data_IF_501132352228
#
_entry.id   IF_501132352228
#
_cell.length_a   1.000
_cell.length_b   1.000
_cell.length_c   1.000
_cell.angle_alpha   90.00
_cell.angle_beta   90.00
_cell.angle_gamma   90.00
#
_symmetry.space_group_name_H-M   'P 1'
#
loop_
_entity.id
_entity.type
_entity.pdbx_description
1 polymer ?
#
# COMPACT_ATOMS: atom_id res chain seq x y z
N UNK A 1 12.28 -31.52 0.43
CA UNK A 1 12.00 -29.69 1.49
C UNK A 1 11.15 -29.18 0.52
N UNK A 2 10.33 -28.14 1.55
CA UNK A 2 9.08 -27.28 0.83
C UNK A 2 10.09 -26.41 -0.14
N UNK A 3 8.82 -25.70 -1.26
CA UNK A 3 9.18 -25.16 -2.22
C UNK A 3 9.53 -23.84 -1.90
N UNK A 4 10.19 -23.06 -2.91
CA UNK A 4 10.53 -21.43 -2.30
C UNK A 4 8.98 -20.78 -3.50
N UNK A 5 8.67 -20.12 -2.64
CA UNK A 5 7.53 -18.86 -2.76
C UNK A 5 7.90 -17.71 -2.50
N UNK A 6 7.25 -16.93 -3.77
CA UNK A 6 7.37 -15.24 -3.39
C UNK A 6 5.62 -14.70 -4.10
N UNK A 7 5.32 -14.08 -3.62
CA UNK A 7 4.25 -12.99 -4.10
C UNK A 7 5.18 -11.79 -4.80
N UNK A 8 4.31 -11.39 -5.89
CA UNK A 8 4.95 -10.63 -7.00
C UNK A 8 4.48 -8.80 -6.16
N UNK A 9 5.24 -8.24 -5.08
CA UNK A 9 5.04 -6.90 -4.85
C UNK A 9 6.07 -6.35 -5.22
N UNK A 10 6.10 -5.64 -6.72
CA UNK A 10 6.91 -4.79 -7.26
C UNK A 10 7.26 -3.55 -6.58
N UNK A 11 6.56 -2.37 -5.83
CA UNK A 11 6.37 -1.67 -5.46
C UNK A 11 7.56 -1.50 -4.30
N UNK A 12 7.65 -2.76 -3.46
CA UNK A 12 8.93 -2.89 -3.02
C UNK A 12 10.09 -2.10 -3.68
N UNK A 13 10.29 -2.52 -4.98
CA UNK A 13 11.27 -2.27 -5.57
C UNK A 13 11.75 -1.42 -6.51
N UNK A 14 10.66 -0.20 -6.63
CA UNK A 14 10.65 1.21 -7.13
C UNK A 14 11.67 1.66 -6.79
N UNK A 15 12.42 2.61 -7.18
CA UNK A 15 13.77 3.18 -7.39
C UNK A 15 14.29 4.17 -5.97
N UNK A 16 12.82 5.24 -6.35
CA UNK A 16 12.46 6.29 -4.66
C UNK A 16 11.89 5.16 -3.92
N UNK A 17 11.15 4.03 -3.77
CA UNK A 17 10.40 4.15 -2.45
C UNK A 17 11.65 2.17 -2.32
N UNK A 18 12.35 1.79 -2.53
CA UNK A 18 13.19 1.09 -1.84
C UNK A 18 14.20 2.33 -1.21
N UNK A 19 14.62 3.14 -2.00
CA UNK A 19 15.86 4.23 -0.78
C UNK A 19 14.88 5.03 0.06
N UNK A 20 13.78 5.10 0.28
CA UNK A 20 12.55 5.25 1.03
C UNK A 20 12.62 4.28 2.45
N UNK A 21 12.34 3.06 1.93
CA UNK A 21 12.90 1.86 2.91
C UNK A 21 13.98 1.95 3.56
N UNK A 22 15.05 2.05 2.65
CA UNK A 22 16.61 2.16 3.38
C UNK A 22 16.54 2.91 4.48
N UNK A 23 16.29 4.07 4.02
CA UNK A 23 16.08 5.31 5.40
C UNK A 23 15.46 5.01 6.50
N UNK A 24 14.18 4.70 6.24
CA UNK A 24 13.29 4.18 7.04
C UNK A 24 14.09 2.87 7.73
N UNK A 25 14.47 1.86 7.30
CA UNK A 25 15.23 0.72 7.98
C UNK A 25 16.70 1.18 8.59
N UNK A 26 17.39 2.41 8.48
CA UNK A 26 18.28 2.92 8.99
C UNK A 26 18.30 3.34 10.54
N UNK A 27 17.21 3.32 10.64
CA UNK A 27 16.59 4.12 12.18
C UNK A 27 17.14 5.21 12.24
N UNK A 28 17.61 6.00 11.88
CA UNK A 28 18.18 7.10 12.03
C UNK A 28 17.47 8.30 12.19
N UNK A 29 16.04 8.05 12.24
CA UNK A 29 15.24 8.78 12.20
C UNK A 29 14.47 8.49 13.29
N UNK A 30 14.42 7.70 14.22
CA UNK A 30 13.90 6.87 15.26
C UNK A 30 12.62 6.00 15.02
N UNK A 31 11.72 6.52 16.04
CA UNK A 31 10.32 5.72 15.45
C UNK A 31 9.47 5.98 14.58
N UNK A 32 9.18 5.40 13.54
CA UNK A 32 8.20 5.60 12.54
C UNK A 32 6.59 6.03 13.32
N UNK A 33 5.76 7.12 13.09
CA UNK A 33 4.54 7.18 13.31
C UNK A 33 3.32 6.86 12.30
N UNK A 34 3.56 7.47 10.95
CA UNK A 34 3.09 7.71 10.02
C UNK A 34 2.99 7.65 8.52
N UNK A 35 2.49 7.10 7.98
CA UNK A 35 2.40 6.89 6.86
C UNK A 35 1.51 6.91 5.63
N UNK A 36 2.12 7.98 4.67
CA UNK A 36 0.85 8.46 3.75
C UNK A 36 1.20 8.09 2.41
N UNK A 37 0.57 7.54 1.25
CA UNK A 37 0.81 6.94 0.25
C UNK A 37 -0.47 7.63 -0.47
N UNK A 38 0.00 8.34 -1.85
CA UNK A 38 -0.77 8.67 -2.93
C UNK A 38 -0.73 8.34 -3.94
N UNK A 39 -1.85 7.80 -4.50
CA UNK A 39 -1.78 7.05 -5.99
C UNK A 39 -3.10 7.67 -7.18
N UNK A 40 -2.19 8.75 -7.38
CA UNK A 40 -2.77 9.29 -8.78
C UNK A 40 -2.57 9.04 -10.02
N UNK A 41 -3.65 8.85 -11.01
CA UNK A 41 -3.13 8.26 -12.38
C UNK A 41 -4.29 8.08 -13.02
N UNK A 42 -4.26 7.97 -14.64
CA UNK A 42 -5.37 7.63 -15.56
C UNK A 42 -5.59 5.88 -15.13
N UNK A 43 -7.00 6.25 -15.97
CA UNK A 43 -7.57 4.38 -15.37
C UNK A 43 -6.96 3.33 -16.05
N UNK A 44 -7.69 2.10 -15.42
CA UNK A 44 -7.06 0.94 -15.54
C UNK A 44 -6.72 0.52 -17.49
N UNK A 45 -5.92 0.05 -17.59
CA UNK A 45 -5.79 -0.71 -18.99
C UNK A 45 -6.78 -1.28 -19.18
N UNK A 46 -7.19 -1.71 -21.01
CA UNK A 46 -7.50 -2.58 -20.95
C UNK A 46 -6.59 -4.35 -21.15
N UNK A 47 -7.43 -4.63 -20.18
CA UNK A 47 -6.63 -6.37 -20.03
C UNK A 47 -7.40 -7.29 -21.19
N UNK A 48 -6.89 -8.13 -21.14
CA UNK A 48 -7.28 -9.57 -21.74
C UNK A 48 -8.52 -9.80 -21.78
N UNK A 49 -9.38 -9.92 -22.68
CA UNK A 49 -11.44 -9.81 -22.48
C UNK A 49 -11.66 -8.97 -20.77
N UNK A 50 -11.06 -7.95 -20.70
CA UNK A 50 -11.53 -7.14 -19.96
C UNK A 50 -11.96 -7.57 -18.33
N UNK A 51 -11.10 -9.04 -18.16
CA UNK A 51 -11.70 -8.84 -16.94
C UNK A 51 -11.24 -7.90 -15.52
N UNK A 52 -10.09 -7.24 -15.74
CA UNK A 52 -10.44 -6.02 -14.61
C UNK A 52 -10.91 -4.99 -15.04
N UNK A 53 -12.15 -5.31 -15.14
CA UNK A 53 -13.90 -4.53 -15.15
C UNK A 53 -14.67 -4.59 -14.08
N UNK A 54 -14.40 -5.93 -13.94
CA UNK A 54 -15.67 -6.24 -13.01
C UNK A 54 -15.04 -7.19 -11.83
N UNK A 55 -15.44 -6.66 -10.28
CA UNK A 55 -15.21 -7.63 -9.00
C UNK A 55 -15.36 -8.93 -8.66
N UNK A 56 -16.31 -9.20 -9.56
CA UNK A 56 -16.39 -10.96 -10.08
C UNK A 56 -14.97 -11.65 -10.24
N UNK A 57 -14.53 -10.83 -10.69
CA UNK A 57 -12.94 -11.62 -11.32
C UNK A 57 -11.47 -10.54 -10.83
N UNK A 58 -11.70 -9.73 -9.69
CA UNK A 58 -10.88 -9.16 -9.38
C UNK A 58 -10.25 -9.08 -8.13
N UNK A 59 -11.54 -9.25 -7.20
CA UNK A 59 -11.71 -9.07 -6.01
C UNK A 59 -11.74 -7.28 -5.31
N UNK A 60 -12.21 -6.71 -6.61
CA UNK A 60 -12.43 -5.34 -6.97
C UNK A 60 -11.17 -4.52 -6.72
N UNK A 61 -11.19 -2.76 -6.80
CA UNK A 61 -9.79 -2.44 -7.22
C UNK A 61 -8.80 -1.98 -5.79
N UNK A 62 -9.29 -1.91 -4.81
CA UNK A 62 -8.64 -2.02 -3.49
C UNK A 62 -7.95 -3.22 -3.29
N UNK A 63 -8.73 -4.87 -3.60
CA UNK A 63 -7.83 -5.84 -3.85
C UNK A 63 -6.64 -6.07 -5.03
N UNK A 64 -7.16 -5.56 -6.11
CA UNK A 64 -5.98 -5.74 -7.66
C UNK A 64 -5.14 -4.64 -7.42
N UNK A 65 -5.63 -3.68 -7.13
CA UNK A 65 -4.62 -2.50 -7.17
C UNK A 65 -4.41 -1.86 -6.03
N UNK A 66 -5.29 -2.34 -5.07
CA UNK A 66 -4.84 -1.59 -3.58
C UNK A 66 -3.51 -2.42 -2.27
N UNK A 67 -3.58 -3.93 -3.19
CA UNK A 67 -2.49 -4.92 -2.30
C UNK A 67 -1.63 -4.24 -2.77
N UNK A 68 -0.72 -3.57 -3.48
CA UNK A 68 0.51 -2.91 -3.22
C UNK A 68 0.93 -1.95 -2.79
N UNK A 69 -0.20 -1.13 -2.29
CA UNK A 69 -0.43 -0.11 -1.21
C UNK A 69 -0.45 -0.88 0.39
N UNK A 70 -0.94 -1.56 0.41
CA UNK A 70 -1.00 -1.98 1.66
C UNK A 70 -0.13 -2.88 2.25
N UNK A 71 0.61 -3.71 1.13
CA UNK A 71 1.28 -4.18 1.06
C UNK A 71 2.97 -3.52 1.40
N UNK A 72 3.29 -2.09 1.00
CA UNK A 72 3.60 -1.10 1.15
C UNK A 72 4.27 -0.84 2.73
N UNK A 73 2.86 -0.36 2.97
CA UNK A 73 2.23 0.26 4.42
C UNK A 73 2.90 -0.82 5.42
N UNK A 74 2.70 -2.23 5.53
CA UNK A 74 3.33 -2.99 6.11
C UNK A 74 4.52 -3.55 5.79
N UNK A 75 5.39 -3.29 5.20
CA UNK A 75 7.01 -3.27 4.56
C UNK A 75 7.32 -1.90 5.40
N UNK A 76 6.82 -0.78 5.24
CA UNK A 76 8.02 0.34 6.07
C UNK A 76 7.35 0.34 7.17
N UNK A 77 6.13 -0.21 7.72
CA UNK A 77 5.52 0.36 9.30
C UNK A 77 6.08 -0.99 9.98
N UNK A 78 6.83 -1.84 9.59
CA UNK A 78 6.95 -3.43 9.77
C UNK A 78 5.69 -3.56 11.29
N UNK A 79 4.64 -3.63 11.23
CA UNK A 79 3.92 -4.03 12.16
C UNK A 79 2.47 -4.88 11.31
N UNK A 80 1.84 -5.18 11.94
CA UNK A 80 0.23 -5.78 11.51
C UNK A 80 -0.68 -4.63 11.77
N UNK A 81 -1.45 -4.51 10.64
CA UNK A 81 -2.84 -3.64 10.78
C UNK A 81 -4.04 -4.66 11.44
N UNK A 82 -4.78 -3.56 12.20
CA UNK A 82 -5.30 -4.19 13.30
C UNK A 82 -6.74 -3.48 13.05
N UNK A 83 -7.11 -2.52 12.20
CA UNK A 83 -8.39 -1.76 11.43
C UNK A 83 -8.35 -0.71 10.60
N UNK A 84 -9.34 -1.42 9.76
CA UNK A 84 -9.01 -0.36 8.34
C UNK A 84 -10.60 0.53 8.08
N UNK A 85 -10.34 1.33 8.03
CA UNK A 85 -11.78 2.61 7.88
C UNK A 85 -11.44 3.12 6.19
N UNK A 86 -12.73 2.81 5.13
CA UNK A 86 -12.43 3.50 4.17
C UNK A 86 -13.76 4.09 3.11
N UNK A 87 -13.38 5.22 2.35
CA UNK A 87 -14.45 5.40 1.72
C UNK A 87 -14.10 5.68 0.17
N UNK A 88 -15.06 5.37 -0.77
CA UNK A 88 -14.93 5.25 -1.99
C UNK A 88 -15.90 4.84 -3.07
N UNK A 89 -15.80 5.33 -4.18
CA UNK A 89 -16.65 4.72 -5.14
C UNK A 89 -16.21 4.76 -6.63
N UNK A 90 -17.09 4.59 -7.54
CA UNK A 90 -17.06 4.87 -9.26
C UNK A 90 -17.62 6.24 -9.50
N UNK A 91 -17.05 7.20 -9.66
CA UNK A 91 -17.05 8.61 -9.82
C UNK A 91 -17.29 8.72 -11.88
N UNK A 92 -16.29 8.23 -12.27
CA UNK A 92 -16.06 8.50 -13.58
C UNK A 92 -15.48 7.51 -14.43
N UNK A 93 -14.58 6.58 -14.29
CA UNK A 93 -13.95 5.56 -15.44
C UNK A 93 -15.00 4.61 -15.28
N UNK A 94 -15.18 3.98 -16.73
CA UNK A 94 -15.80 3.31 -17.47
C UNK A 94 -17.58 2.94 -17.06
N UNK A 95 -18.05 4.03 -16.74
CA UNK A 95 -19.41 3.75 -16.51
C UNK A 95 -20.30 3.74 -17.75
N UNK A 96 -19.69 4.24 -18.73
CA UNK A 96 -20.21 4.02 -20.45
C UNK A 96 -20.25 3.03 -21.19
N UNK A 97 -19.30 1.85 -20.62
CA UNK A 97 -18.92 1.05 -21.18
C UNK A 97 -20.16 -0.13 -20.66
N UNK A 98 -20.40 -1.54 -22.08
CA UNK A 98 -21.35 -2.10 -21.65
C UNK A 98 -20.19 -3.40 -22.35
N UNK A 99 -20.83 -4.74 -21.66
CA UNK A 99 -20.08 -5.74 -22.07
C UNK A 99 -21.28 -7.09 -21.65
N UNK A 100 -22.21 -6.84 -22.91
CA UNK A 100 -23.28 -8.10 -22.86
C UNK A 100 -24.18 -7.29 -22.06
N UNK A 101 -24.45 -7.55 -20.79
CA UNK A 101 -25.54 -7.31 -20.15
C UNK A 101 -25.20 -6.22 -18.96
N UNK A 102 -23.82 -6.64 -18.89
CA UNK A 102 -23.30 -6.05 -17.70
C UNK A 102 -22.24 -4.68 -17.75
N UNK A 103 -22.17 -3.99 -17.01
CA UNK A 103 -21.64 -2.66 -16.72
C UNK A 103 -19.99 -2.47 -15.80
N UNK A 104 -19.11 -2.07 -16.07
CA UNK A 104 -18.11 -1.92 -15.08
C UNK A 104 -18.50 -2.05 -13.83
N UNK A 105 -17.66 -2.66 -12.37
CA UNK A 105 -18.73 -2.17 -11.40
C UNK A 105 -17.29 -2.17 -10.32
N UNK A 106 -16.23 -2.04 -10.48
CA UNK A 106 -15.22 -1.61 -10.08
C UNK A 106 -14.74 0.00 -9.10
N UNK A 107 -14.14 0.26 -8.24
CA UNK A 107 -13.93 1.73 -7.95
C UNK A 107 -13.20 2.58 -8.31
N UNK A 108 -13.07 3.49 -8.91
CA UNK A 108 -11.63 4.27 -9.40
C UNK A 108 -11.62 5.08 -8.43
N UNK A 109 -12.24 5.37 -7.23
CA UNK A 109 -11.17 6.83 -6.24
C UNK A 109 -11.80 5.87 -4.48
N UNK A 110 -10.69 6.39 -3.63
CA UNK A 110 -11.02 6.20 -2.34
C UNK A 110 -9.93 6.90 -1.56
N UNK A 111 -10.41 6.93 -0.24
CA UNK A 111 -9.58 7.52 1.25
C UNK A 111 -9.72 6.63 1.92
N UNK A 112 -8.89 5.86 2.53
CA UNK A 112 -8.35 4.55 3.34
C UNK A 112 -7.37 5.03 4.50
N UNK A 113 -7.82 4.77 5.89
CA UNK A 113 -6.93 4.78 6.70
C UNK A 113 -7.00 3.82 7.64
N UNK A 114 -5.74 3.11 7.90
CA UNK A 114 -5.01 1.54 8.27
C UNK A 114 -4.60 1.86 10.06
N UNK A 115 -5.08 1.03 11.09
CA UNK A 115 -4.35 1.36 11.72
C UNK A 115 -3.26 0.43 12.06
N UNK A 116 -2.42 0.27 12.84
CA UNK A 116 -1.43 -0.75 13.01
C UNK A 116 -0.93 -1.52 14.19
N UNK A 117 -0.60 -2.50 14.95
CA UNK A 117 -0.42 -3.08 16.10
C UNK A 117 0.73 -2.45 17.19
N UNK A 118 1.74 -2.05 16.59
CA UNK A 118 2.21 -0.83 17.01
C UNK A 118 1.90 0.63 17.26
N UNK A 119 0.80 1.06 17.03
CA UNK A 119 0.14 2.06 17.23
C UNK A 119 -0.01 3.11 15.72
N UNK A 120 1.29 3.04 15.19
CA UNK A 120 1.18 3.74 13.70
C UNK A 120 0.25 4.18 12.83
N UNK A 121 0.06 4.72 11.84
CA UNK A 121 -1.40 4.86 11.00
C UNK A 121 -0.82 4.91 9.90
N UNK A 122 -1.20 4.41 8.58
CA UNK A 122 -1.55 4.66 7.69
C UNK A 122 -2.67 5.37 6.82
N UNK A 123 -1.96 5.87 5.41
CA UNK A 123 -3.66 6.57 4.86
C UNK A 123 -3.32 6.14 3.35
N UNK A 124 -4.03 5.99 2.48
CA UNK A 124 -4.07 6.09 0.98
C UNK A 124 -4.92 7.15 0.39
N UNK A 125 -4.35 7.81 -0.31
CA UNK A 125 -5.48 8.64 -1.30
C UNK A 125 -5.29 8.05 -2.62
N UNK A 126 -6.20 7.52 -3.75
CA UNK A 126 -6.18 6.59 -4.56
C UNK A 126 -7.00 7.06 -5.26
N UNK A 127 -6.92 7.80 -6.92
CA UNK A 127 -7.47 8.21 -7.69
C UNK A 127 -6.96 7.50 -9.07
N UNK A 128 -8.28 6.91 -9.78
CA UNK A 128 -7.94 6.19 -10.73
C UNK A 128 -8.51 7.26 -12.04
N UNK A 129 -8.59 8.50 -11.64
CA UNK A 129 -8.91 9.65 -12.92
C UNK A 129 -8.12 10.86 -12.93
N UNK A 130 -7.48 10.75 -12.40
CA UNK A 130 -6.21 12.11 -12.74
C UNK A 130 -5.52 12.03 -13.84
N UNK A 131 -5.86 12.93 -14.97
CA UNK A 131 -5.58 13.30 -16.11
C UNK A 131 -3.96 13.62 -16.46
N UNK A 132 -3.69 13.64 -15.08
CA UNK A 132 -1.76 13.78 -15.47
C UNK A 132 -1.20 12.32 -15.75
N UNK A 133 0.42 12.21 -15.39
CA UNK A 133 0.89 11.50 -15.15
C UNK A 133 0.14 10.04 -14.24
N UNK A 134 0.67 9.14 -14.37
CA UNK A 134 1.07 8.18 -12.88
C UNK A 134 1.82 8.59 -12.07
N UNK A 135 1.08 9.34 -10.81
CA UNK A 135 2.03 10.49 -9.49
C UNK A 135 2.31 9.42 -8.45
N UNK A 136 3.37 9.11 -7.92
CA UNK A 136 3.16 7.90 -6.74
C UNK A 136 4.10 8.74 -5.69
N UNK A 137 3.40 9.16 -4.81
CA UNK A 137 4.13 9.73 -3.30
C UNK A 137 3.90 8.81 -2.23
N UNK A 138 5.17 8.20 -1.51
CA UNK A 138 4.83 8.01 -0.06
C UNK A 138 6.13 8.61 0.76
N UNK A 139 4.65 9.28 1.67
CA UNK A 139 5.73 10.21 2.82
C UNK A 139 5.78 9.36 4.23
N UNK A 140 7.14 9.01 4.81
CA UNK A 140 6.92 8.23 6.52
C UNK A 140 7.46 9.46 6.77
N UNK A 141 6.71 9.77 8.25
CA UNK A 141 6.73 10.47 9.01
C UNK A 141 7.40 9.75 10.53
N UNK A 142 8.76 10.21 10.30
CA UNK A 142 9.71 9.35 12.24
C UNK A 142 9.75 10.35 12.99
N UNK A 143 10.15 10.05 14.09
CA UNK A 143 10.52 10.91 15.25
C UNK A 143 11.28 12.08 15.12
N UNK A 144 12.18 11.64 14.58
CA UNK A 144 13.68 12.24 14.16
C UNK A 144 13.45 13.05 12.87
N UNK A 145 12.51 12.49 12.63
CA UNK A 145 12.77 12.96 10.33
C UNK A 145 11.23 12.60 9.51
N UNK A 146 11.84 13.00 8.47
CA UNK A 146 10.23 12.86 7.29
C UNK A 146 11.21 12.16 6.04
N UNK A 147 10.55 11.19 5.45
CA UNK A 147 11.35 10.63 4.40
C UNK A 147 10.35 10.96 3.39
N UNK A 148 9.79 11.27 2.34
CA UNK A 148 9.23 11.38 0.79
C UNK A 148 9.98 10.57 0.03
N UNK A 149 9.29 10.28 -1.22
CA UNK A 149 9.71 9.14 -2.02
C UNK A 149 8.13 9.72 -3.55
N UNK A 150 9.50 9.82 -4.48
CA UNK A 150 8.08 10.55 -5.53
C UNK A 150 8.56 9.58 -6.87
N UNK A 151 7.32 9.18 -7.12
CA UNK A 151 7.43 8.62 -8.86
C UNK A 151 5.96 9.70 -9.91
N UNK A 152 6.84 10.24 -10.60
CA UNK A 152 8.23 9.61 -11.30
C UNK A 152 9.41 10.26 -11.30
N UNK A 153 8.96 11.02 -10.59
CA UNK A 153 10.30 11.95 -10.50
C UNK A 153 11.66 11.39 -10.49
N UNK A 154 11.39 10.22 -9.43
CA UNK A 154 12.77 9.31 -9.02
C UNK A 154 13.05 10.32 -8.34
N UNK A 155 12.57 10.99 -7.19
CA UNK A 155 13.43 11.86 -6.03
C UNK A 155 12.84 10.91 -4.80
N UNK A 156 13.40 10.90 -3.89
CA UNK A 156 13.76 10.84 -2.23
C UNK A 156 14.39 12.13 -1.60
N UNK A 157 13.17 12.55 -0.52
CA UNK A 157 13.65 14.37 0.13
C UNK A 157 13.68 13.62 1.79
N UNK A 158 14.58 13.87 2.27
CA UNK A 158 14.77 13.57 3.71
C UNK A 158 14.92 15.02 4.74
N UNK A 159 14.18 15.16 5.41
CA UNK A 159 14.53 16.16 6.41
C UNK A 159 14.40 15.10 8.01
N UNK A 160 15.95 15.73 8.36
CA UNK A 160 16.36 15.36 9.66
C UNK A 160 15.17 16.61 10.61
N UNK A 161 14.44 16.44 11.84
CA UNK A 161 14.01 17.10 12.85
C UNK A 161 15.10 17.61 13.71
N UNK A 162 15.73 18.71 13.80
CA UNK A 162 16.25 18.88 14.72
C UNK A 162 15.88 19.25 16.51
N UNK A 163 14.83 18.81 16.83
CA UNK A 163 14.10 19.19 17.75
C UNK A 163 12.93 18.12 18.39
N UNK A 164 13.73 17.15 19.30
CA UNK A 164 12.63 15.90 19.99
C UNK A 164 12.20 15.98 21.17
N UNK A 165 11.41 17.25 21.14
CA UNK A 165 10.33 17.50 22.60
C UNK A 165 11.26 18.47 23.58
N UNK A 166 10.35 19.23 24.06
CA UNK A 166 10.93 20.78 24.57
C UNK A 166 10.03 21.56 24.29
N UNK A 167 9.10 22.23 24.29
CA UNK A 167 8.29 23.82 24.73
C UNK A 167 9.13 24.77 23.74
N UNK A 168 8.56 25.32 22.86
CA UNK A 168 7.87 26.13 22.31
C UNK A 168 7.14 25.98 21.16
N UNK A 169 5.43 26.42 21.24
CA UNK A 169 4.66 26.44 19.91
C UNK A 169 5.00 27.69 18.76
N UNK A 170 6.20 27.84 18.73
CA UNK A 170 6.30 29.20 18.24
C UNK A 170 6.92 28.41 16.71
N UNK A 171 6.37 29.03 15.76
CA UNK A 171 6.88 28.25 14.56
C UNK A 171 8.49 28.93 14.15
N UNK A 172 9.52 28.01 13.86
CA UNK A 172 10.77 28.10 14.26
C UNK A 172 11.01 29.08 12.74
N UNK A 173 11.78 30.85 12.79
CA UNK A 173 12.13 31.39 11.82
C UNK A 173 12.81 30.42 10.93
N UNK A 174 12.78 31.34 9.48
CA UNK A 174 13.00 30.53 7.97
C UNK A 174 14.78 29.75 8.22
N UNK A 175 15.24 30.80 8.60
CA UNK A 175 16.73 30.23 8.97
C UNK A 175 17.07 29.22 9.86
N UNK A 176 15.73 28.67 10.95
CA UNK A 176 15.93 27.60 12.04
C UNK A 176 15.52 26.71 11.25
N UNK A 177 14.88 26.52 10.24
CA UNK A 177 14.02 25.33 9.65
C UNK A 177 14.92 24.44 9.39
N UNK A 178 14.96 22.90 9.29
CA UNK A 178 15.75 21.93 8.68
C UNK A 178 15.69 22.16 6.76
N UNK A 179 16.80 22.16 6.93
CA UNK A 179 16.77 22.31 4.95
C UNK A 179 16.68 20.78 4.61
N UNK A 180 15.52 20.22 3.60
CA UNK A 180 15.55 18.52 3.43
C UNK A 180 16.83 18.82 2.54
N UNK A 181 17.60 16.96 2.42
CA UNK A 181 18.43 16.78 1.59
C UNK A 181 17.34 16.16 0.59
N UNK A 182 17.96 16.52 -0.75
CA UNK A 182 16.97 16.17 -1.84
C UNK A 182 18.19 15.25 -2.82
N UNK A 183 17.68 14.06 -2.78
CA UNK A 183 18.28 12.71 -3.77
C UNK A 183 17.20 12.54 -5.14
N UNK A 184 18.06 12.90 -6.03
CA UNK A 184 17.28 12.10 -7.07
C UNK A 184 18.31 10.66 -7.32
N UNK A 185 16.81 9.66 -7.75
CA UNK A 185 17.51 8.42 -7.97
C UNK A 185 17.49 7.95 -9.41
N UNK A 186 18.93 8.18 -9.59
CA UNK A 186 18.73 7.97 -11.33
C UNK A 186 18.53 6.52 -11.78
N UNK A 187 17.40 5.94 -12.98
CA UNK A 187 16.78 4.91 -13.15
C UNK A 187 17.95 4.72 -14.63
N UNK A 188 18.89 3.86 -14.50
CA UNK A 188 19.52 3.34 -15.83
C UNK A 188 18.30 3.13 -16.84
N UNK A 189 18.87 3.45 -18.33
CA UNK A 189 17.90 3.35 -19.41
C UNK A 189 17.36 2.43 -20.03
N UNK A 190 18.19 1.40 -19.60
CA UNK A 190 17.98 -0.44 -19.76
C UNK A 190 17.32 -0.98 -19.17
N UNK A 191 17.83 -0.21 -17.84
CA UNK A 191 16.44 -1.09 -16.51
C UNK A 191 15.15 -0.74 -16.65
N UNK A 192 14.81 0.76 -17.27
CA UNK A 192 14.12 1.46 -17.48
C UNK A 192 12.70 1.12 -18.25
N UNK A 193 13.97 0.54 -19.43
CA UNK A 193 13.34 0.02 -20.73
C UNK A 193 12.80 -1.82 -20.78
N UNK A 194 13.94 -2.19 -20.12
CA UNK A 194 13.60 -3.65 -19.53
C UNK A 194 12.35 -4.38 -18.59
N UNK A 195 11.78 -2.90 -17.71
CA UNK A 195 10.63 -3.62 -16.85
C UNK A 195 9.77 -2.55 -16.57
N UNK A 196 8.80 -2.77 -16.18
CA UNK A 196 7.93 -1.82 -15.68
C UNK A 196 8.15 -1.16 -14.15
N UNK A 197 7.24 0.28 -13.61
CA UNK A 197 7.72 0.70 -13.15
C UNK A 197 9.45 1.04 -12.85
N UNK A 198 10.17 1.86 -13.43
CA UNK A 198 11.19 2.23 -13.40
C UNK A 198 12.33 0.77 -13.30
N UNK A 199 12.01 -0.38 -13.51
CA UNK A 199 13.01 -1.56 -13.32
C UNK A 199 12.92 -2.47 -12.10
N UNK A 200 11.37 -1.97 -11.11
CA UNK A 200 11.18 -2.93 -10.37
C UNK A 200 10.96 -4.10 -10.16
N UNK A 201 10.45 -4.47 -11.37
CA UNK A 201 9.77 -6.20 -11.77
C UNK A 201 11.24 -6.65 -11.92
N UNK A 202 12.07 -6.54 -12.75
CA UNK A 202 13.80 -6.95 -12.43
C UNK A 202 14.44 -7.13 -11.59
N UNK A 203 14.35 -6.05 -10.56
CA UNK A 203 15.09 -6.28 -9.32
C UNK A 203 14.38 -7.28 -8.43
N UNK A 204 12.97 -7.43 -8.18
CA UNK A 204 11.68 -8.01 -7.57
C UNK A 204 12.55 -9.74 -8.42
N UNK A 205 12.64 -10.31 -9.45
CA UNK A 205 12.81 -11.18 -9.94
C UNK A 205 14.49 -11.79 -9.84
N UNK A 206 14.65 -10.91 -9.45
CA UNK A 206 16.43 -11.04 -9.32
C UNK A 206 16.19 -11.54 -7.79
N UNK A 207 15.89 -10.92 -6.51
CA UNK A 207 15.62 -11.47 -5.63
C UNK A 207 14.83 -12.59 -5.44
N UNK A 208 14.28 -12.94 -5.92
CA UNK A 208 13.69 -14.42 -6.18
C UNK A 208 14.51 -15.37 -6.61
N UNK A 209 15.30 -15.23 -7.65
CA UNK A 209 16.23 -15.54 -8.28
C UNK A 209 17.57 -16.48 -7.13
N UNK A 210 18.17 -14.91 -6.49
CA UNK A 210 18.97 -14.96 -5.28
C UNK A 210 18.21 -16.19 -4.18
N UNK A 211 17.10 -16.07 -4.07
CA UNK A 211 16.48 -16.61 -2.76
C UNK A 211 16.77 -18.07 -3.22
N UNK A 212 16.37 -18.04 -4.68
CA UNK A 212 15.83 -19.66 -4.84
C UNK A 212 17.13 -20.74 -5.11
N UNK A 213 18.36 -20.00 -5.80
CA UNK A 213 19.43 -20.41 -5.88
C UNK A 213 20.25 -20.83 -4.16
N UNK A 214 20.23 -19.63 -3.38
CA UNK A 214 20.61 -19.36 -2.37
C UNK A 214 19.63 -20.41 -0.93
N UNK A 215 18.85 -20.95 -1.10
CA UNK A 215 18.28 -21.82 -0.54
C UNK A 215 17.37 -21.00 0.85
N UNK A 216 17.49 -19.38 0.64
CA UNK A 216 17.41 -18.09 1.52
C UNK A 216 15.07 -18.31 1.59
N UNK A 217 15.23 -17.44 2.89
CA UNK A 217 13.89 -17.01 2.72
C UNK A 217 13.45 -15.52 1.41
N UNK A 218 12.43 -15.51 0.78
CA UNK A 218 12.06 -14.72 -0.09
C UNK A 218 11.56 -13.51 0.82
N UNK A 219 11.90 -12.53 0.35
CA UNK A 219 11.48 -10.74 0.66
C UNK A 219 10.54 -10.60 0.84
N UNK A 220 9.39 -11.34 0.01
CA UNK A 220 8.08 -11.08 0.37
C UNK A 220 7.44 -12.75 0.35
N UNK A 221 6.88 -12.64 1.80
CA UNK A 221 5.99 -14.36 2.15
C UNK A 221 4.64 -14.56 1.43
N UNK A 222 4.22 -15.40 1.20
CA UNK A 222 2.92 -16.26 1.79
C UNK A 222 1.95 -15.09 2.37
N UNK A 223 2.75 -14.84 3.59
CA UNK A 223 1.86 -14.14 4.46
C UNK A 223 1.54 -12.80 3.84
N UNK A 224 2.52 -11.87 3.37
CA UNK A 224 2.46 -10.40 2.85
C UNK A 224 1.40 -10.75 1.95
N UNK A 225 1.25 -11.32 1.30
CA UNK A 225 -0.16 -11.02 0.23
C UNK A 225 -1.00 -11.53 0.65
N UNK A 226 -1.22 -13.07 1.34
CA UNK A 226 -2.61 -12.58 2.23
C UNK A 226 -3.31 -11.66 2.94
N UNK A 227 -2.18 -10.79 3.26
CA UNK A 227 -2.44 -10.01 4.39
C UNK A 227 -2.67 -8.50 3.41
N UNK A 228 -1.92 -8.24 2.52
CA UNK A 228 -2.42 -7.27 1.25
C UNK A 228 -3.76 -7.85 0.52
N UNK A 229 -3.79 -8.70 0.55
CA UNK A 229 -5.58 -8.89 0.27
C UNK A 229 -6.43 -8.39 1.10
N UNK A 230 -6.47 -8.91 2.11
CA UNK A 230 -6.87 -8.70 3.71
C UNK A 230 -7.63 -7.89 3.94
N UNK A 231 -6.59 -6.84 3.88
CA UNK A 231 -6.78 -5.59 3.94
C UNK A 231 -7.92 -5.10 2.65
N UNK A 232 -6.79 -5.27 1.32
CA UNK A 232 -7.89 -4.89 0.37
C UNK A 232 -9.50 -5.30 0.18
N UNK A 233 -10.10 -6.23 0.95
CA UNK A 233 -11.32 -6.77 0.97
C UNK A 233 -12.02 -5.90 2.61
N UNK A 234 -11.20 -5.78 3.32
CA UNK A 234 -11.45 -5.33 4.73
C UNK A 234 -12.33 -3.36 4.26
N UNK A 235 -11.15 -2.74 3.41
CA UNK A 235 -11.52 -1.61 2.54
C UNK A 235 -12.27 -1.42 2.00
N UNK A 236 -12.73 -2.58 0.83
CA UNK A 236 -14.26 -2.59 -0.13
C UNK A 236 -15.17 -2.59 1.24
N UNK A 237 -15.29 -3.66 2.41
CA UNK A 237 -16.33 -3.85 3.13
C UNK A 237 -16.61 -2.72 4.16
N UNK A 238 -15.54 -1.72 4.85
CA UNK A 238 -15.89 -0.46 4.55
C UNK A 238 -16.31 0.53 4.30
N UNK A 239 -16.06 0.65 3.07
CA UNK A 239 -16.49 1.58 2.03
C UNK A 239 -18.70 0.43 1.79
N UNK A 240 -18.48 -0.38 1.81
CA UNK A 240 -19.74 -1.06 1.30
C UNK A 240 -20.76 -0.26 2.86
N UNK A 241 -20.47 -0.60 4.25
CA UNK A 241 -20.72 -0.53 5.25
C UNK A 241 -20.51 0.57 5.60
N UNK A 242 -20.00 1.82 5.39
CA UNK A 242 -19.79 2.52 6.41
C UNK A 242 -19.19 2.43 7.72
N UNK A 243 -18.63 1.33 7.96
CA UNK A 243 -18.20 0.84 9.13
C UNK A 243 -16.46 0.69 9.16
N UNK A 244 -15.81 1.15 10.18
CA UNK A 244 -14.33 0.55 10.40
C UNK A 244 -14.40 -0.84 10.72
N UNK A 245 -13.68 -1.34 10.03
CA UNK A 245 -13.24 -3.27 9.74
C UNK A 245 -12.28 -3.71 10.52
N UNK A 246 -12.18 -4.08 11.78
CA UNK A 246 -11.30 -5.03 12.63
C UNK A 246 -10.77 -6.11 11.65
N UNK A 247 -9.39 -6.20 11.69
CA UNK A 247 -8.33 -7.19 10.83
C UNK A 247 -7.93 -8.49 12.06
N UNK A 248 -8.64 -8.22 13.42
CA UNK A 248 -7.92 -9.43 14.37
C UNK A 248 -8.70 -10.43 13.57
N UNK A 249 -7.78 -11.66 13.85
CA UNK A 249 -8.17 -12.92 13.59
C UNK A 249 -7.41 -13.59 12.38
N UNK A 250 -6.84 -12.85 11.80
CA UNK A 250 -5.99 -13.37 10.23
C UNK A 250 -4.43 -14.06 10.76
N UNK A 251 -4.36 -14.10 11.71
CA UNK A 251 -2.71 -14.55 12.18
C UNK A 251 -3.40 -16.10 12.58
N UNK A 252 -2.81 -17.00 11.62
CA UNK A 252 -2.46 -18.43 11.14
C UNK A 252 -3.54 -19.38 11.64
N UNK A 253 -5.11 -18.72 11.42
CA UNK A 253 -5.58 -20.18 10.99
C UNK A 253 -5.57 -20.52 9.61
N UNK A 254 -6.23 -22.23 9.79
CA UNK A 254 -5.82 -23.07 8.22
C UNK A 254 -7.50 -22.59 7.70
N UNK A 255 -8.53 -22.14 8.29
CA UNK A 255 -9.39 -21.71 8.43
C UNK A 255 -10.36 -20.65 7.38
N UNK A 256 -9.77 -20.04 6.52
CA UNK A 256 -10.44 -19.22 5.97
C UNK A 256 -9.89 -18.08 6.23
N UNK A 257 -10.34 -17.00 5.91
CA UNK A 257 -10.57 -15.18 5.71
C UNK A 257 -11.97 -15.31 6.68
N UNK A 258 -11.70 -14.45 7.77
CA UNK A 258 -13.38 -14.12 8.25
C UNK A 258 -12.69 -12.89 8.85
N UNK A 259 -13.58 -11.70 8.07
CA UNK A 259 -13.60 -10.51 8.63
C UNK A 259 -14.79 -10.06 9.83
N UNK A 260 -14.31 -9.24 10.79
CA UNK A 260 -15.73 -9.15 11.82
C UNK A 260 -15.49 -7.56 11.33
N UNK A 261 -16.79 -6.98 11.04
CA UNK A 261 -17.67 -5.80 10.90
C UNK A 261 -18.14 -5.55 12.51
N UNK A 262 -17.42 -4.39 13.21
CA UNK A 262 -18.01 -4.06 14.02
C UNK A 262 -17.59 -5.12 16.00
N UNK A 263 -17.08 -4.36 16.70
CA UNK A 263 -17.11 -4.82 18.19
C UNK A 263 -17.73 -3.59 18.68
N UNK A 264 -19.21 -3.70 18.92
CA UNK A 264 -19.53 -3.32 20.13
C UNK A 264 -20.59 -3.65 20.43
N UNK A 265 -20.65 -4.32 21.71
CA UNK A 265 -21.96 -5.11 22.31
C UNK A 265 -21.64 -6.83 22.54
N UNK A 266 -22.78 -7.02 23.98
CA UNK A 266 -22.34 -8.41 24.21
C UNK A 266 -22.49 -9.70 23.12
N UNK A 267 -21.63 -10.75 23.09
CA UNK A 267 -21.81 -11.89 22.52
C UNK A 267 -23.24 -12.88 22.10
N UNK A 268 -24.02 -12.48 21.81
CA UNK A 268 -25.67 -13.02 21.62
C UNK A 268 -25.72 -13.66 20.01
N UNK A 269 -25.65 -14.63 19.97
CA UNK A 269 -26.81 -15.81 18.93
C UNK A 269 -26.10 -15.84 17.90
N UNK A 270 -26.01 -17.66 17.63
CA UNK A 270 -25.52 -18.31 16.71
C UNK A 270 -26.54 -17.81 15.32
N UNK A 271 -26.54 -17.73 14.16
CA UNK A 271 -26.87 -16.96 13.14
C UNK A 271 -25.63 -17.18 11.63
N UNK A 272 -26.42 -17.65 10.73
CA UNK A 272 -25.48 -18.64 9.55
C UNK A 272 -24.76 -17.53 9.37
N UNK A 273 -22.85 -18.39 9.28
CA UNK A 273 -21.93 -18.28 8.64
C UNK A 273 -22.40 -18.28 7.05
N UNK A 274 -21.86 -16.84 6.23
CA UNK A 274 -22.05 -16.76 5.12
C UNK A 274 -20.42 -17.31 4.56
N UNK A 275 -20.24 -18.43 3.60
CA UNK A 275 -18.65 -18.79 3.22
C UNK A 275 -19.24 -17.93 1.82
N UNK A 276 -17.72 -17.23 1.93
CA UNK A 276 -16.90 -16.83 0.63
C UNK A 276 -15.89 -17.92 0.15
#
# INVERSE_FOLDING_TARGET
>A
PPGIFMVGMEYRWMPPISRLIEEVDSGRHGDLFTVSIREHRFPFLVKVQNWNRFNKYTGGTLVEKGCHFFDLMRRIIRSEPVAIFASGGQAQNHKDEVYGTETPDIIDHAFIVVEFANGAKASLDLCMFAEDEQNEQVIAICERGKVEARSPESVVRIVERRHVSGTTREPLAPEQRAVPKVHEIPVPKELAAAGYHEGATYHELRAFVDSARNRRLTPVSAHDGTMAVAMGVAAHESIRTGRKCRLEGLSRRSDGLQLNPTGDGPLAGDGPTARL
#
